data_IF_915735975935
#
_entry.id   IF_915735975935
#
_cell.length_a   1.000
_cell.length_b   1.000
_cell.length_c   1.000
_cell.angle_alpha   90.00
_cell.angle_beta   90.00
_cell.angle_gamma   90.00
#
_symmetry.space_group_name_H-M   'P 1'
#
loop_
_entity.id
_entity.type
_entity.pdbx_description
1 polymer ?
#
# COMPACT_ATOMS: atom_id res chain seq x y z
N UNK A 1 12.72 -30.65 -7.77
CA UNK A 1 12.43 -29.51 -7.19
C UNK A 1 11.05 -28.98 -6.96
N UNK A 2 10.76 -28.12 -5.88
CA UNK A 2 9.23 -28.23 -6.19
C UNK A 2 8.72 -26.89 -6.81
N UNK A 3 7.95 -27.16 -7.85
CA UNK A 3 7.40 -25.85 -9.12
C UNK A 3 6.58 -24.33 -8.13
N UNK A 4 6.45 -24.55 -6.87
CA UNK A 4 6.00 -23.56 -6.01
C UNK A 4 7.04 -22.61 -5.62
N UNK A 5 8.25 -23.27 -5.31
CA UNK A 5 9.24 -22.04 -4.41
C UNK A 5 10.41 -21.01 -5.82
N UNK A 6 9.06 -21.16 -6.84
CA UNK A 6 9.54 -19.80 -7.85
C UNK A 6 8.51 -18.44 -7.83
N UNK A 7 7.18 -18.79 -6.96
CA UNK A 7 6.45 -17.71 -6.82
C UNK A 7 6.77 -17.21 -5.95
N UNK A 8 6.57 -15.99 -5.60
CA UNK A 8 6.99 -15.07 -4.72
C UNK A 8 5.67 -13.59 -4.61
N UNK A 9 4.90 -14.25 -3.03
CA UNK A 9 4.00 -12.94 -2.95
C UNK A 9 4.41 -12.51 -1.68
N UNK A 10 4.11 -11.06 -2.44
CA UNK A 10 4.59 -9.46 -1.42
C UNK A 10 3.24 -9.16 -0.93
N UNK A 11 2.64 -9.29 0.45
CA UNK A 11 2.00 -8.70 0.90
C UNK A 11 3.13 -7.12 1.01
N UNK A 12 2.19 -5.87 0.69
CA UNK A 12 2.78 -4.86 0.74
C UNK A 12 2.02 -3.40 0.38
N UNK A 13 2.13 -2.26 1.19
CA UNK A 13 1.26 -1.38 0.97
C UNK A 13 2.19 0.24 0.20
N UNK A 14 2.16 1.07 1.17
CA UNK A 14 2.14 2.56 0.04
C UNK A 14 4.19 2.41 0.13
N UNK A 15 4.54 3.62 0.40
CA UNK A 15 5.91 4.30 -0.40
C UNK A 15 7.20 3.33 0.71
N UNK A 16 6.86 3.13 2.00
CA UNK A 16 8.14 2.25 2.37
C UNK A 16 8.81 1.30 1.59
N UNK A 17 8.04 0.45 1.16
CA UNK A 17 8.22 -0.68 0.74
C UNK A 17 8.93 -0.83 -0.94
N UNK A 18 8.99 0.88 -1.19
CA UNK A 18 9.54 1.02 -2.95
C UNK A 18 11.10 1.18 -2.64
N UNK A 19 11.72 1.05 -1.29
CA UNK A 19 13.22 1.13 -1.25
C UNK A 19 13.20 -0.71 -1.34
N UNK A 20 12.37 -1.59 -1.50
CA UNK A 20 12.64 -3.27 -1.12
C UNK A 20 12.34 -3.89 -3.02
N UNK A 21 11.49 -2.98 -3.89
CA UNK A 21 11.17 -3.64 -4.97
C UNK A 21 12.43 -4.51 -5.98
N UNK A 22 13.36 -4.09 -5.82
CA UNK A 22 14.57 -4.11 -6.77
C UNK A 22 15.25 -5.65 -6.06
N UNK A 23 15.26 -5.47 -4.67
CA UNK A 23 15.24 -7.10 -4.37
C UNK A 23 14.49 -8.20 -4.12
N UNK A 24 13.26 -7.93 -3.83
CA UNK A 24 12.21 -8.82 -4.93
C UNK A 24 12.31 -9.09 -6.23
N UNK A 25 12.62 -8.42 -7.26
CA UNK A 25 12.58 -8.70 -8.27
C UNK A 25 14.14 -8.95 -8.83
N UNK A 26 15.08 -8.44 -8.23
CA UNK A 26 16.04 -9.67 -8.34
C UNK A 26 15.99 -11.18 -7.75
N UNK A 27 15.33 -11.86 -6.61
CA UNK A 27 15.26 -12.89 -6.08
C UNK A 27 14.19 -13.33 -7.11
N UNK A 28 13.48 -12.97 -7.37
CA UNK A 28 12.16 -13.80 -8.45
C UNK A 28 13.06 -14.29 -9.44
N UNK A 29 14.05 -13.23 -10.11
CA UNK A 29 14.05 -13.00 -11.69
C UNK A 29 15.18 -14.24 -11.10
N UNK A 30 16.33 -14.04 -10.20
CA UNK A 30 16.98 -15.45 -9.98
C UNK A 30 16.89 -16.76 -9.98
N UNK A 31 15.58 -16.71 -9.72
CA UNK A 31 14.78 -18.00 -9.50
C UNK A 31 14.08 -18.41 -10.75
N UNK A 32 13.89 -18.23 -11.47
CA UNK A 32 13.25 -17.88 -13.01
C UNK A 32 11.24 -17.73 -12.61
N UNK A 33 11.22 -16.83 -11.53
CA UNK A 33 9.88 -17.38 -10.97
C UNK A 33 8.97 -16.02 -11.12
N UNK A 34 7.68 -15.95 -10.43
CA UNK A 34 6.38 -15.36 -10.40
C UNK A 34 6.66 -14.05 -9.12
N UNK A 35 6.59 -12.84 -9.57
CA UNK A 35 6.42 -12.17 -8.20
C UNK A 35 4.85 -11.46 -8.50
N UNK A 36 4.23 -11.57 -7.31
CA UNK A 36 3.07 -10.84 -7.31
C UNK A 36 2.96 -10.33 -5.84
N UNK A 37 2.60 -8.52 -6.24
CA UNK A 37 2.55 -7.90 -4.95
C UNK A 37 0.87 -7.59 -4.84
N UNK A 38 0.46 -7.60 -3.52
CA UNK A 38 -0.74 -7.93 -3.23
C UNK A 38 -0.84 -6.27 -2.26
N UNK A 39 -1.57 -5.50 -2.66
CA UNK A 39 -1.85 -4.28 -2.58
C UNK A 39 -3.16 -3.98 -1.82
N UNK A 40 -3.45 -3.37 -0.43
CA UNK A 40 -4.80 -3.11 -0.08
C UNK A 40 -5.33 -1.98 -0.72
N UNK A 41 -6.96 -1.63 -0.87
CA UNK A 41 -7.55 -0.63 -1.47
C UNK A 41 -8.35 0.38 -0.74
N UNK A 42 -7.83 0.02 0.27
CA UNK A 42 -8.79 0.97 1.73
C UNK A 42 -8.21 2.87 1.77
N UNK A 43 -6.75 3.03 0.97
CA UNK A 43 -6.33 4.78 1.11
C UNK A 43 -7.34 5.51 1.10
N UNK A 44 -7.77 6.74 1.91
CA UNK A 44 -8.73 7.53 1.73
C UNK A 44 -7.85 8.88 2.49
N UNK A 45 -6.90 8.97 2.30
CA UNK A 45 -5.82 10.18 2.50
C UNK A 45 -5.40 10.59 1.34
N UNK A 46 -5.04 12.32 1.54
CA UNK A 46 -3.64 12.83 0.35
C UNK A 46 -4.74 12.80 -0.81
N UNK A 47 -3.66 12.64 -2.28
CA UNK A 47 -4.51 13.06 -3.30
C UNK A 47 -4.76 11.41 -3.46
N UNK A 48 -5.86 10.64 -2.82
CA UNK A 48 -6.19 9.63 -3.08
C UNK A 48 -7.90 10.66 -2.52
N UNK A 49 -7.71 10.81 -1.45
CA UNK A 49 -9.22 11.40 -0.57
C UNK A 49 -9.64 11.91 -1.85
N UNK A 50 -9.38 13.56 -2.64
CA UNK A 50 -10.23 14.02 -3.61
C UNK A 50 -10.87 13.12 -4.56
N UNK A 51 -10.04 12.10 -5.19
CA UNK A 51 -11.01 11.49 -6.34
C UNK A 51 -11.91 10.97 -5.72
N UNK A 52 -11.45 10.28 -4.42
CA UNK A 52 -12.80 9.51 -3.72
C UNK A 52 -14.12 10.04 -3.04
N UNK A 53 -13.77 11.18 -3.12
CA UNK A 53 -14.93 12.34 -2.74
C UNK A 53 -15.47 12.94 -3.88
N UNK A 54 -14.78 12.82 -5.09
CA UNK A 54 -15.31 13.82 -6.46
C UNK A 54 -15.93 11.77 -7.22
N UNK A 55 -15.36 11.41 -7.24
CA UNK A 55 -15.68 9.87 -8.21
C UNK A 55 -15.92 9.03 -7.44
N UNK A 56 -15.74 8.68 -6.01
CA UNK A 56 -15.92 7.45 -5.86
C UNK A 56 -14.72 6.37 -5.90
N UNK A 57 -14.70 5.59 -5.68
CA UNK A 57 -13.61 4.14 -5.95
C UNK A 57 -12.55 4.15 -4.74
N UNK A 58 -12.16 2.91 -5.34
CA UNK A 58 -10.71 2.18 -4.72
C UNK A 58 -9.24 3.20 -4.08
N UNK A 59 -8.90 3.15 -3.14
CA UNK A 59 -7.77 3.69 -2.44
C UNK A 59 -6.73 3.48 -3.68
N UNK A 60 -6.28 4.09 -4.34
CA UNK A 60 -5.28 3.95 -5.97
C UNK A 60 -4.52 4.34 -5.42
N UNK A 61 -3.81 5.16 -4.42
CA UNK A 61 -2.00 5.69 -4.41
C UNK A 61 -0.96 4.77 -4.34
N UNK A 62 -1.32 3.44 -3.97
CA UNK A 62 -0.41 2.59 -3.41
C UNK A 62 0.08 1.54 -4.37
N UNK A 63 -1.66 1.32 -5.29
CA UNK A 63 -1.33 0.57 -6.27
C UNK A 63 -0.07 1.52 -8.15
N UNK A 64 -0.82 2.21 -7.95
CA UNK A 64 0.13 3.65 -8.47
C UNK A 64 1.49 3.47 -8.32
N UNK A 65 1.38 3.80 -6.73
CA UNK A 65 3.41 4.12 -6.52
C UNK A 65 3.71 2.44 -6.31
N UNK A 66 3.30 1.49 -6.44
CA UNK A 66 3.80 -0.10 -7.10
C UNK A 66 4.13 0.06 -8.37
N UNK A 67 3.41 0.59 -9.05
CA UNK A 67 3.59 0.16 -10.78
C UNK A 67 4.37 1.50 -11.57
N UNK A 68 4.24 2.80 -10.59
CA UNK A 68 5.58 3.41 -11.16
C UNK A 68 7.05 2.90 -10.61
N UNK A 69 7.04 2.29 -9.53
CA UNK A 69 8.13 1.90 -8.99
C UNK A 69 8.54 0.59 -9.99
N UNK A 70 7.92 -0.01 -10.51
CA UNK A 70 8.60 -1.40 -11.21
C UNK A 70 8.34 -0.98 -12.85
N UNK A 71 8.58 0.07 -13.08
CA UNK A 71 8.73 1.51 -14.38
C UNK A 71 10.40 0.04 -14.89
N UNK A 72 10.52 -0.18 -15.57
CA UNK A 72 12.55 -0.56 -16.29
C UNK A 72 13.32 0.46 -15.92
N UNK A 73 14.34 0.55 -14.81
CA UNK A 73 15.36 1.40 -14.78
C UNK A 73 16.59 1.53 -16.32
N UNK A 74 15.84 0.84 -16.96
CA UNK A 74 16.80 1.24 -17.86
C UNK A 74 17.67 2.24 -18.34
N UNK A 75 18.63 2.46 -18.84
CA UNK A 75 19.34 4.04 -19.72
C UNK A 75 18.54 4.49 -20.41
N UNK A 76 16.89 4.01 -21.01
CA UNK A 76 16.10 4.59 -21.52
C UNK A 76 15.73 5.70 -20.95
N UNK A 77 15.64 7.02 -21.75
CA UNK A 77 15.16 8.19 -21.86
C UNK A 77 13.53 8.02 -21.44
N UNK A 78 12.75 7.65 -21.67
CA UNK A 78 11.95 7.74 -21.95
C UNK A 78 10.88 6.70 -20.71
N UNK A 79 11.46 6.00 -20.32
CA UNK A 79 11.07 5.33 -19.45
C UNK A 79 11.32 6.22 -17.98
N UNK A 80 12.39 7.10 -18.23
CA UNK A 80 12.55 7.83 -16.84
C UNK A 80 11.66 9.32 -16.75
N UNK A 81 11.00 9.56 -18.20
CA UNK A 81 10.28 10.97 -18.63
C UNK A 81 8.71 9.62 -18.08
N UNK A 82 8.28 8.79 -18.50
CA UNK A 82 7.21 8.44 -17.47
C UNK A 82 7.31 7.90 -16.73
N UNK A 83 8.45 7.78 -15.83
CA UNK A 83 8.28 7.85 -14.54
C UNK A 83 7.99 8.52 -13.63
N UNK A 84 8.80 10.23 -13.79
CA UNK A 84 8.60 11.33 -13.81
C UNK A 84 7.51 12.08 -13.75
N UNK A 85 6.47 11.61 -14.84
CA UNK A 85 5.46 11.91 -14.86
C UNK A 85 3.97 11.42 -14.35
N UNK A 86 4.01 10.32 -14.25
CA UNK A 86 3.55 9.19 -13.02
C UNK A 86 3.64 9.38 -11.52
N UNK A 87 4.55 9.90 -11.33
CA UNK A 87 5.23 10.59 -9.99
C UNK A 87 4.80 11.96 -9.57
N UNK A 88 4.88 13.05 -10.87
CA UNK A 88 4.71 14.22 -10.46
C UNK A 88 3.03 14.12 -9.74
N UNK A 89 3.56 15.73 -8.73
CA UNK A 89 2.23 16.36 -8.01
C UNK A 89 1.95 17.27 -8.30
N UNK A 90 0.92 17.77 -8.79
CA UNK A 90 0.47 19.57 -9.37
C UNK A 90 0.97 20.21 -8.30
N UNK A 91 1.55 21.62 -8.41
CA UNK A 91 1.33 22.63 -7.25
C UNK A 91 0.65 22.48 -6.06
N UNK A 92 1.41 22.89 -4.83
CA UNK A 92 0.78 22.54 -3.76
C UNK A 92 -0.26 24.36 -3.48
N UNK A 93 -0.13 25.43 -4.17
CA UNK A 93 -1.00 26.42 -4.66
C UNK A 93 -2.19 26.21 -5.77
N UNK A 94 -3.60 26.17 -5.22
CA UNK A 94 -4.57 26.10 -6.00
C UNK A 94 -4.66 26.45 -7.46
N UNK A 95 -4.26 27.65 -7.49
CA UNK A 95 -4.41 28.52 -9.12
C UNK A 95 -3.31 28.09 -10.01
N UNK A 96 -2.36 27.61 -9.06
CA UNK A 96 -1.11 27.05 -10.13
C UNK A 96 -1.17 25.94 -10.53
N UNK A 97 -1.80 24.24 -9.12
CA UNK A 97 -2.54 23.47 -9.69
C UNK A 97 -3.67 22.98 -10.91
N UNK A 98 -4.17 23.83 -10.99
CA UNK A 98 -5.16 24.16 -11.82
C UNK A 98 -4.97 24.45 -13.38
N UNK A 99 -3.99 25.82 -13.30
CA UNK A 99 -3.39 25.85 -14.71
C UNK A 99 -2.40 25.06 -15.29
N UNK A 100 -1.63 24.31 -14.28
CA UNK A 100 -0.63 23.06 -14.68
C UNK A 100 -1.63 22.06 -15.24
N UNK A 101 -2.80 21.10 -14.20
CA UNK A 101 -3.13 20.44 -15.21
C UNK A 101 -3.83 20.64 -16.45
N UNK A 102 -4.07 22.16 -16.61
CA UNK A 102 -4.89 22.42 -17.57
C UNK A 102 -4.04 22.89 -19.22
N UNK A 103 -2.37 22.58 -18.62
CA UNK A 103 -1.23 22.54 -19.54
C UNK A 103 -0.60 21.09 -20.21
N UNK A 104 -1.19 20.36 -19.08
CA UNK A 104 -0.52 18.50 -19.02
C UNK A 104 -2.23 18.36 -20.24
N UNK A 105 -3.26 18.86 -19.61
CA UNK A 105 -4.14 18.22 -20.55
C UNK A 105 -4.37 18.60 -21.87
N UNK A 106 -3.72 19.35 -22.34
CA UNK A 106 -3.51 20.48 -23.38
C UNK A 106 -2.24 19.89 -24.24
N UNK A 107 -1.84 19.27 -23.49
CA UNK A 107 -0.35 18.46 -23.85
C UNK A 107 1.26 19.45 -23.97
N UNK A 108 0.95 20.20 -23.44
CA UNK A 108 1.58 21.75 -23.62
C UNK A 108 2.82 21.49 -22.74
N UNK A 109 2.76 21.05 -21.04
CA UNK A 109 3.59 20.93 -20.06
C UNK A 109 4.85 20.03 -20.38
N UNK A 110 5.86 20.43 -20.17
CA UNK A 110 7.26 20.20 -20.21
C UNK A 110 7.04 18.56 -19.91
N UNK A 111 6.51 18.20 -18.76
CA UNK A 111 6.68 16.71 -19.00
C UNK A 111 6.23 15.59 -19.69
N UNK A 112 5.63 16.14 -21.24
CA UNK A 112 5.64 15.31 -21.81
C UNK A 112 6.86 15.10 -23.39
N UNK A 113 8.24 16.15 -22.99
CA UNK A 113 9.29 16.38 -24.36
C UNK A 113 9.65 14.92 -24.48
N UNK A 114 10.01 14.32 -23.21
CA UNK A 114 10.69 12.81 -23.64
C UNK A 114 9.89 11.33 -23.78
N UNK A 115 8.29 11.72 -23.63
CA UNK A 115 7.46 10.84 -24.03
C UNK A 115 7.07 10.32 -25.23
N UNK A 116 6.96 9.27 -26.05
CA UNK A 116 7.08 8.87 -27.19
C UNK A 116 5.26 9.21 -27.98
N UNK A 117 5.14 9.44 -28.94
CA UNK A 117 3.84 10.35 -29.16
C UNK A 117 2.85 9.27 -28.99
N UNK A 118 2.80 7.84 -29.15
CA UNK A 118 1.81 7.05 -29.12
C UNK A 118 1.44 6.91 -27.64
N UNK A 119 2.66 7.24 -26.85
CA UNK A 119 2.43 6.85 -25.40
C UNK A 119 1.57 8.01 -24.60
N UNK A 120 2.16 9.76 -25.54
CA UNK A 120 1.36 10.71 -25.34
C UNK A 120 0.04 10.52 -25.43
N UNK A 121 -0.36 10.41 -26.90
CA UNK A 121 -1.42 10.32 -26.67
C UNK A 121 -2.80 9.33 -26.16
N UNK A 122 -2.23 7.86 -26.24
CA UNK A 122 -2.84 7.61 -25.11
C UNK A 122 -3.40 7.60 -23.83
N UNK A 123 -1.97 7.95 -23.39
CA UNK A 123 -2.12 8.38 -21.85
C UNK A 123 -3.20 9.47 -21.58
N UNK A 124 -2.77 11.02 -22.88
CA UNK A 124 -3.74 11.80 -22.95
C UNK A 124 -5.30 11.82 -23.09
N UNK A 125 -5.59 10.70 -23.84
CA UNK A 125 -7.02 10.02 -23.62
C UNK A 125 -7.93 9.93 -22.15
N UNK A 126 -6.70 9.18 -21.54
CA UNK A 126 -7.43 9.14 -20.18
C UNK A 126 -7.23 10.28 -19.27
N UNK A 127 -6.57 11.23 -19.34
CA UNK A 127 -6.85 12.62 -18.56
C UNK A 127 -7.37 13.87 -18.91
N UNK A 128 -7.62 13.26 -20.48
CA UNK A 128 -8.92 14.47 -21.35
C UNK A 128 -10.55 13.67 -20.42
N UNK A 129 -10.54 12.58 -20.77
CA UNK A 129 -11.86 11.69 -20.02
C UNK A 129 -11.46 12.31 -18.56
N UNK A 130 -11.40 11.98 -17.79
CA UNK A 130 -10.81 12.88 -16.58
C UNK A 130 -11.70 13.98 -16.62
N UNK A 131 -10.59 14.71 -17.47
CA UNK A 131 -11.01 16.38 -16.97
C UNK A 131 -12.80 16.65 -17.52
N UNK A 132 -12.79 16.31 -18.97
CA UNK A 132 -14.38 15.87 -18.90
C UNK A 132 -15.51 15.33 -17.48
N UNK A 133 -14.96 14.26 -16.67
CA UNK A 133 -15.73 13.56 -15.61
C UNK A 133 -15.53 14.66 -14.73
N UNK A 134 -14.30 15.54 -14.46
CA UNK A 134 -13.67 16.25 -13.32
C UNK A 134 -15.73 17.91 -13.81
N UNK A 135 -15.50 18.33 -14.97
CA UNK A 135 -16.32 19.13 -15.34
C UNK A 135 -17.80 19.11 -15.14
N UNK A 136 -17.98 17.43 -15.34
CA UNK A 136 -19.64 17.15 -15.43
C UNK A 136 -19.87 17.25 -13.86
N UNK A 137 -19.06 16.98 -12.86
CA UNK A 137 -19.14 17.09 -11.74
C UNK A 137 -19.14 18.23 -10.85
N UNK A 138 -18.68 19.26 -11.38
CA UNK A 138 -18.29 20.72 -11.03
C UNK A 138 -19.91 20.89 -10.54
N UNK A 139 -20.18 21.79 -9.16
CA UNK A 139 -21.23 22.19 -8.92
C UNK A 139 -20.76 23.47 -8.14
N UNK A 140 -21.49 24.83 -7.80
CA UNK A 140 -21.27 25.99 -7.31
C UNK A 140 -20.66 25.84 -5.84
N UNK A 141 -21.55 24.24 -5.02
CA UNK A 141 -20.87 23.79 -3.56
C UNK A 141 -19.52 22.98 -3.44
N UNK A 142 -19.16 22.57 -4.80
CA UNK A 142 -18.43 21.40 -4.71
C UNK A 142 -17.41 21.58 -6.02
N UNK A 143 -16.20 21.70 -5.93
CA UNK A 143 -15.31 21.85 -7.28
C UNK A 143 -13.96 20.69 -7.03
N UNK A 144 -13.83 20.82 -8.02
CA UNK A 144 -12.57 19.50 -8.21
C UNK A 144 -11.17 20.74 -7.81
N UNK A 145 -10.45 19.45 -6.66
CA UNK A 145 -9.25 20.38 -5.92
C UNK A 145 -8.43 19.64 -6.30
N UNK A 146 -7.67 20.39 -7.32
CA UNK A 146 -6.11 20.18 -8.19
C UNK A 146 -5.13 20.20 -7.02
N UNK A 147 -4.60 21.06 -5.63
CA UNK A 147 -3.63 20.73 -5.14
C UNK A 147 -2.86 19.43 -4.72
N UNK A 148 -2.01 19.28 -5.05
CA UNK A 148 -0.72 18.02 -4.61
C UNK A 148 -1.17 17.19 -4.68
N UNK A 149 -2.19 17.08 -6.44
CA UNK A 149 -3.12 15.81 -6.75
C UNK A 149 -1.58 15.10 -7.28
N UNK A 150 -2.27 13.71 -7.47
CA UNK A 150 -0.67 12.54 -8.43
C UNK A 150 -1.58 12.62 -9.91
N UNK A 151 -0.56 13.09 -10.69
CA UNK A 151 -1.29 12.95 -12.16
C UNK A 151 -1.11 11.38 -12.14
N UNK A 152 -0.40 10.43 -11.35
CA UNK A 152 -0.60 8.83 -11.74
C UNK A 152 -2.13 8.56 -11.24
N UNK A 153 -2.27 9.42 -10.10
CA UNK A 153 -3.63 8.72 -9.80
C UNK A 153 -5.07 9.18 -10.63
N UNK A 154 -4.77 10.60 -10.45
CA UNK A 154 -5.89 11.29 -12.37
C UNK A 154 -5.72 10.56 -13.43
N UNK A 155 -4.78 9.46 -13.69
CA UNK A 155 -4.71 8.51 -14.74
C UNK A 155 -5.07 7.58 -14.80
N UNK A 156 -4.79 6.77 -13.41
CA UNK A 156 -5.50 5.84 -12.90
C UNK A 156 -6.87 5.80 -12.95
N UNK A 157 -7.91 6.87 -12.24
CA UNK A 157 -9.08 7.17 -12.03
C UNK A 157 -9.96 7.43 -13.19
N UNK A 158 -8.73 8.53 -14.03
CA UNK A 158 -9.09 8.22 -15.89
C UNK A 158 -9.77 7.43 -16.91
N UNK A 159 -9.01 6.60 -16.18
CA UNK A 159 -8.45 5.25 -16.90
C UNK A 159 -9.85 4.29 -16.63
N UNK A 160 -9.36 4.00 -15.29
CA UNK A 160 -10.85 2.98 -14.44
C UNK A 160 -12.25 3.57 -14.85
N UNK A 161 -12.27 4.51 -14.93
CA UNK A 161 -13.82 5.42 -15.46
C UNK A 161 -14.41 5.30 -17.01
N UNK A 162 -12.90 4.96 -17.67
CA UNK A 162 -13.05 4.69 -19.28
C UNK A 162 -13.64 3.46 -19.24
N UNK A 163 -12.69 2.32 -18.97
CA UNK A 163 -13.01 1.18 -19.01
C UNK A 163 -14.19 0.52 -17.95
N UNK A 164 -15.01 1.28 -17.16
CA UNK A 164 -15.12 0.66 -16.51
C UNK A 164 -14.61 -0.52 -15.24
N UNK A 165 -13.68 -0.47 -15.08
CA UNK A 165 -12.92 -1.75 -14.29
C UNK A 165 -11.27 -1.08 -13.93
N UNK A 166 -11.74 -0.99 -12.59
CA UNK A 166 -10.05 -0.80 -12.04
C UNK A 166 -9.24 -2.05 -11.85
N UNK A 167 -9.23 -3.29 -12.22
CA UNK A 167 -8.19 -3.96 -12.57
C UNK A 167 -7.38 -4.03 -14.03
N UNK A 168 -8.82 -3.53 -15.05
CA UNK A 168 -8.12 -3.10 -16.49
C UNK A 168 -7.33 -2.49 -16.38
N UNK A 169 -7.82 -1.08 -15.59
CA UNK A 169 -6.98 0.32 -15.59
C UNK A 169 -5.63 -0.34 -14.92
N UNK A 170 -5.32 -0.74 -13.96
CA UNK A 170 -3.89 -1.65 -13.50
C UNK A 170 -2.92 -1.65 -14.77
N UNK A 171 -3.88 -2.80 -15.35
CA UNK A 171 -3.40 -3.80 -16.34
C UNK A 171 -2.63 -2.69 -17.59
N UNK A 172 -4.03 -1.67 -17.93
CA UNK A 172 -3.64 -1.02 -18.94
C UNK A 172 -1.93 0.08 -18.34
N UNK A 173 -2.08 0.85 -16.87
CA UNK A 173 -0.62 1.22 -16.62
C UNK A 173 0.68 0.48 -16.76
N UNK A 174 0.30 -0.74 -16.24
CA UNK A 174 1.50 -1.45 -16.61
C UNK A 174 1.78 -2.02 -17.88
N UNK A 175 0.89 -1.87 -19.06
CA UNK A 175 1.40 -1.99 -19.95
C UNK A 175 2.07 -1.11 -20.74
N UNK A 176 1.45 0.12 -20.36
CA UNK A 176 2.25 1.32 -21.05
C UNK A 176 3.65 1.73 -20.48
N UNK A 177 3.55 1.29 -19.35
CA UNK A 177 4.85 1.69 -18.57
C UNK A 177 5.71 0.39 -18.54
N UNK A 178 5.62 -0.63 -19.33
CA UNK A 178 6.41 -2.10 -19.66
C UNK A 178 7.02 -2.90 -18.28
N UNK A 179 5.91 -3.04 -17.47
CA UNK A 179 6.06 -3.67 -16.44
C UNK A 179 6.61 -5.02 -16.95
N UNK A 180 7.35 -5.51 -16.63
CA UNK A 180 7.78 -7.23 -16.26
C UNK A 180 6.48 -8.13 -16.44
N UNK A 181 6.46 -9.07 -17.30
CA UNK A 181 5.32 -10.27 -17.54
C UNK A 181 5.22 -11.12 -16.19
N UNK A 182 6.55 -11.27 -15.56
CA UNK A 182 6.39 -11.79 -14.22
C UNK A 182 6.22 -11.26 -13.15
N UNK A 183 5.66 -9.79 -13.38
CA UNK A 183 5.39 -9.39 -12.06
C UNK A 183 3.92 -8.83 -12.53
N UNK A 184 3.23 -9.42 -11.29
CA UNK A 184 1.59 -8.60 -11.50
C UNK A 184 2.06 -8.36 -9.72
N UNK A 185 0.70 -6.90 -10.31
CA UNK A 185 0.25 -6.29 -9.01
C UNK A 185 -1.30 -6.27 -8.94
N UNK A 186 -1.84 -6.85 -7.78
CA UNK A 186 -2.73 -7.65 -7.83
C UNK A 186 -3.28 -6.60 -6.42
N UNK A 187 -5.25 -6.09 -6.68
CA UNK A 187 -5.53 -5.33 -5.44
C UNK A 187 -6.22 -6.40 -4.77
N UNK A 188 -6.16 -5.64 -3.23
CA UNK A 188 -6.55 -7.39 -2.35
C UNK A 188 -8.33 -7.30 -2.63
N UNK A 189 -8.97 -6.35 -2.99
CA UNK A 189 -10.35 -6.85 -3.10
C UNK A 189 -10.22 -5.77 -4.74
N UNK A 190 -10.96 -6.74 -5.78
CA UNK A 190 -11.50 -5.96 -6.90
C UNK A 190 -12.64 -5.59 -6.77
N UNK A 191 -13.15 -3.97 -7.41
CA UNK A 191 -14.09 -3.15 -6.64
C UNK A 191 -13.53 -1.68 -7.33
N UNK A 192 -14.88 -1.36 -8.26
CA UNK A 192 -14.70 0.13 -8.58
C UNK A 192 -15.58 1.07 -6.86
N UNK A 193 -15.99 0.47 -6.34
CA UNK A 193 -16.09 1.32 -5.29
C UNK A 193 -14.95 1.62 -3.77
N UNK A 194 -15.29 2.36 -3.17
CA UNK A 194 -14.66 2.71 -1.82
C UNK A 194 -14.95 1.70 -0.61
N UNK A 195 -13.84 0.71 -0.64
CA UNK A 195 -13.63 0.17 0.84
C UNK A 195 -12.75 0.64 1.74
N UNK A 196 -13.62 1.01 3.10
CA UNK A 196 -13.38 1.77 4.22
C UNK A 196 -12.45 0.87 5.91
N UNK A 197 -11.52 1.23 5.83
CA UNK A 197 -11.67 0.21 7.28
C UNK A 197 -11.48 0.77 8.81
N UNK A 198 -11.88 0.02 9.80
CA UNK A 198 -11.96 0.60 11.09
C UNK A 198 -11.14 -0.13 11.90
N UNK A 199 -10.43 0.73 12.69
CA UNK A 199 -9.33 0.04 13.79
C UNK A 199 -10.49 0.34 15.02
N UNK A 200 -10.18 -1.24 15.95
CA UNK A 200 -10.81 -0.90 17.62
C UNK A 200 -9.43 -1.30 18.67
N UNK A 201 -9.49 -0.13 19.32
CA UNK A 201 -8.52 -0.09 20.57
C UNK A 201 -8.58 -1.01 21.54
N UNK A 202 -7.96 -1.21 22.27
CA UNK A 202 -8.30 -2.16 23.32
C UNK A 202 -9.00 -1.71 24.42
N UNK A 203 -9.47 -0.49 24.89
CA UNK A 203 -9.70 0.14 25.57
C UNK A 203 -11.26 0.27 24.97
N UNK A 204 -12.02 -0.21 23.83
CA UNK A 204 -13.12 -0.12 23.48
C UNK A 204 -13.43 1.30 22.24
N UNK A 205 -12.56 2.36 22.16
CA UNK A 205 -12.07 2.92 21.13
C UNK A 205 -12.28 2.42 19.71
N UNK A 206 -13.11 3.51 18.91
CA UNK A 206 -12.90 3.15 17.59
C UNK A 206 -12.87 4.02 16.83
N UNK A 207 -11.78 3.88 15.68
CA UNK A 207 -11.37 4.83 14.73
C UNK A 207 -11.70 4.36 13.16
N UNK A 208 -12.16 5.22 12.58
CA UNK A 208 -13.17 5.19 11.32
C UNK A 208 -11.88 5.77 10.25
N UNK A 209 -11.91 5.15 9.00
CA UNK A 209 -10.32 5.43 8.03
C UNK A 209 -9.39 5.40 8.32
N UNK A 210 -8.85 4.79 7.17
CA UNK A 210 -7.46 4.86 7.29
C UNK A 210 -6.34 5.58 7.56
N UNK A 211 -7.00 6.85 6.83
CA UNK A 211 -5.94 7.76 7.49
C UNK A 211 -6.37 8.88 8.93
N UNK A 212 -7.41 8.57 9.49
CA UNK A 212 -7.71 9.09 11.04
C UNK A 212 -6.17 7.77 11.68
N UNK A 213 -6.83 6.56 11.42
CA UNK A 213 -5.93 5.57 11.89
C UNK A 213 -4.22 5.97 12.26
N UNK A 214 -3.82 6.32 10.82
CA UNK A 214 -2.07 6.78 10.90
C UNK A 214 -1.56 7.98 10.94
N UNK A 215 -2.33 8.75 10.10
CA UNK A 215 -2.10 10.11 10.05
C UNK A 215 -3.48 11.04 9.89
N UNK A 216 -3.75 11.19 11.61
CA UNK A 216 -5.28 12.08 11.53
C UNK A 216 -4.54 13.52 11.23
N UNK A 217 -5.73 14.12 10.63
CA UNK A 217 -5.58 15.78 10.32
C UNK A 217 -5.24 16.27 11.66
N UNK A 218 -4.41 17.76 11.75
CA UNK A 218 -4.57 17.80 12.84
C UNK A 218 -6.20 18.81 13.48
N UNK A 219 -6.32 18.28 14.81
CA UNK A 219 -7.39 19.05 15.67
C UNK A 219 -7.90 20.49 15.29
N UNK A 220 -7.94 20.92 14.25
CA UNK A 220 -8.59 22.82 14.23
C UNK A 220 -8.93 22.68 16.01
N UNK A 221 -8.12 23.40 16.53
CA UNK A 221 -8.17 23.67 17.83
C UNK A 221 -9.19 24.58 17.80
N UNK A 222 -10.50 24.20 18.22
CA UNK A 222 -11.56 25.10 19.27
C UNK A 222 -11.95 23.84 19.96
N UNK A 223 -12.70 23.94 21.38
CA UNK A 223 -13.03 23.39 22.45
C UNK A 223 -14.31 23.09 22.04
N UNK A 224 -14.83 22.02 22.33
CA UNK A 224 -16.38 21.65 21.93
C UNK A 224 -17.35 21.98 22.45
N UNK A 225 -17.49 23.35 22.88
CA UNK A 225 -18.15 24.25 24.15
C UNK A 225 -18.73 25.53 22.95
N UNK A 226 -19.52 25.03 22.12
CA UNK A 226 -20.25 26.69 21.78
C UNK A 226 -21.25 26.15 21.00
N UNK A 227 -22.83 27.01 20.87
CA UNK A 227 -23.64 26.58 20.68
C UNK A 227 -23.92 27.24 19.02
N UNK A 228 -22.92 27.20 17.90
CA UNK A 228 -22.72 27.48 16.30
C UNK A 228 -23.02 26.10 16.12
N UNK A 229 -23.67 25.07 15.84
CA UNK A 229 -23.88 23.62 15.24
C UNK A 229 -24.54 24.43 13.50
N UNK A 230 -23.79 25.46 13.06
CA UNK A 230 -24.13 25.73 11.93
C UNK A 230 -23.48 26.04 10.92
N UNK A 231 -22.08 25.60 10.99
CA UNK A 231 -20.66 25.01 9.95
C UNK A 231 -21.08 23.57 9.56
N UNK A 232 -21.09 22.23 10.72
CA UNK A 232 -21.77 21.21 9.85
C UNK A 232 -22.86 20.92 9.27
N UNK A 233 -24.33 22.14 9.12
CA UNK A 233 -24.69 21.92 8.28
C UNK A 233 -25.00 21.96 7.13
N UNK A 234 -23.68 22.59 6.64
CA UNK A 234 -22.89 23.00 5.49
C UNK A 234 -22.44 21.65 4.36
N UNK A 235 -21.98 20.52 5.12
CA UNK A 235 -21.25 19.87 4.70
C UNK A 235 -22.10 18.42 4.31
N UNK A 236 -23.47 18.72 4.68
CA UNK A 236 -24.58 17.59 4.52
C UNK A 236 -25.26 17.78 3.25
N UNK A 237 -25.09 19.15 2.95
CA UNK A 237 -26.08 19.27 1.19
C UNK A 237 -24.60 19.54 0.12
N UNK A 238 -23.81 18.91 0.27
CA UNK A 238 -22.74 18.83 -0.98
C UNK A 238 -23.25 17.14 -1.58
N UNK A 239 -23.88 17.21 -2.63
CA UNK A 239 -24.02 16.32 -3.87
C UNK A 239 -22.53 15.57 -4.45
N UNK A 240 -21.64 14.87 -3.47
CA UNK A 240 -20.52 14.23 -3.68
C UNK A 240 -20.20 12.88 -4.03
N UNK A 241 -19.67 12.07 -4.30
CA UNK A 241 -19.71 10.65 -4.50
C UNK A 241 -20.47 9.78 -3.40
N UNK A 242 -20.20 10.57 -1.96
CA UNK A 242 -20.90 9.94 -0.81
C UNK A 242 -22.05 10.09 -0.70
N UNK A 243 -22.85 8.78 -0.39
CA UNK A 243 -24.44 8.69 -0.27
C UNK A 243 -24.56 9.53 0.97
N UNK A 244 -26.11 9.94 0.76
CA UNK A 244 -26.82 10.43 2.05
C UNK A 244 -26.70 9.35 3.04
N UNK A 245 -26.04 9.96 4.46
CA UNK A 245 -26.15 9.20 5.18
C UNK A 245 -24.44 8.50 5.99
N UNK A 246 -23.84 8.93 4.37
CA UNK A 246 -22.58 8.81 4.82
C UNK A 246 -21.84 8.54 6.20
N UNK A 247 -20.60 7.76 6.83
CA UNK A 247 -19.95 8.29 8.13
C UNK A 247 -19.22 9.77 7.76
N UNK A 248 -19.71 11.07 8.95
CA UNK A 248 -18.95 11.86 8.85
C UNK A 248 -17.45 12.14 8.67
N UNK A 249 -16.85 11.05 9.30
CA UNK A 249 -15.30 10.82 8.98
C UNK A 249 -14.74 10.67 7.57
N UNK A 250 -15.87 10.09 7.38
CA UNK A 250 -15.10 9.64 5.66
C UNK A 250 -15.57 10.67 4.71
N UNK A 251 -16.07 11.82 5.02
CA UNK A 251 -16.63 12.87 4.32
C UNK A 251 -15.73 13.69 4.53
N UNK A 252 -14.58 13.48 5.12
CA UNK A 252 -14.04 14.74 6.04
C UNK A 252 -12.32 14.47 4.36
N UNK A 253 -12.09 15.75 3.85
CA UNK A 253 -11.20 16.02 2.80
C UNK A 253 -9.49 16.49 3.24
N UNK A 254 -9.10 14.86 3.47
CA UNK A 254 -7.60 14.50 3.66
C UNK A 254 -6.72 15.01 2.87
N UNK A 255 -6.26 16.13 2.18
CA UNK A 255 -5.53 16.70 1.56
C UNK A 255 -4.63 16.79 1.83
N UNK A 256 -4.20 17.28 3.02
CA UNK A 256 -2.83 17.65 3.65
C UNK A 256 -2.30 16.74 4.49
N UNK A 257 -1.49 16.09 4.19
CA UNK A 257 -0.42 14.86 4.70
C UNK A 257 0.92 15.57 5.59
N UNK A 258 0.47 15.25 6.55
CA UNK A 258 1.92 15.22 7.69
C UNK A 258 2.57 14.16 8.13
N UNK A 259 3.74 13.47 8.26
CA UNK A 259 3.67 12.03 8.23
C UNK A 259 4.58 12.31 9.60
N UNK A 260 5.05 13.63 9.52
CA UNK A 260 5.85 14.31 11.21
C UNK A 260 4.96 14.71 12.44
N UNK A 261 5.19 14.15 13.25
CA UNK A 261 4.62 14.18 14.77
C UNK A 261 3.61 14.06 14.79
N UNK A 262 3.13 12.38 14.56
CA UNK A 262 1.59 12.22 14.75
C UNK A 262 1.38 11.96 16.61
N UNK A 263 0.46 12.00 16.66
CA UNK A 263 0.18 11.82 18.59
C UNK A 263 0.07 10.18 18.46
N UNK A 264 0.58 9.63 19.96
CA UNK A 264 0.39 8.20 20.29
C UNK A 264 -1.54 7.76 20.05
N UNK A 265 -1.42 6.78 19.80
CA UNK A 265 -3.05 6.18 20.39
C UNK A 265 -3.08 6.18 22.05
N UNK A 266 -4.11 6.52 22.28
CA UNK A 266 -4.56 6.34 23.74
C UNK A 266 -4.06 4.56 24.04
N UNK A 267 -4.70 3.64 23.49
CA UNK A 267 -4.42 2.46 23.56
C UNK A 267 -3.93 1.31 22.26
N UNK A 268 -3.28 0.07 22.69
CA UNK A 268 -3.20 -0.48 21.36
C UNK A 268 -4.24 -0.70 20.33
N UNK A 269 -3.92 -0.82 19.14
CA UNK A 269 -5.20 -1.51 17.98
C UNK A 269 -5.13 -3.18 18.21
N UNK A 270 -6.17 -3.81 18.71
CA UNK A 270 -6.86 -4.96 19.10
C UNK A 270 -6.89 -5.37 17.64
N UNK A 271 -7.57 -5.08 16.90
CA UNK A 271 -8.22 -5.20 15.42
C UNK A 271 -8.49 -4.49 14.35
N UNK A 272 -8.67 -4.70 13.17
CA UNK A 272 -9.10 -4.08 11.97
C UNK A 272 -10.09 -4.64 11.76
N UNK A 273 -10.88 -3.80 10.46
CA UNK A 273 -12.01 -4.69 9.84
C UNK A 273 -12.48 -3.56 8.98
N UNK A 274 -13.21 -3.83 7.62
CA UNK A 274 -13.88 -3.73 6.64
C UNK A 274 -15.02 -2.60 7.11
N UNK A 275 -15.60 -1.83 6.36
CA UNK A 275 -16.57 -1.38 7.00
C UNK A 275 -17.28 -0.55 5.68
N UNK A 276 -18.90 -0.04 5.16
CA UNK A 276 -19.53 0.23 4.35
C UNK A 276 -19.36 1.78 4.73
N UNK A 277 -19.78 2.11 3.75
CA UNK A 277 -19.51 4.10 4.16
C UNK A 277 -20.67 4.86 5.33
N UNK A 278 -21.78 3.57 5.26
CA UNK A 278 -22.56 3.34 7.06
C UNK A 278 -21.80 3.42 8.34
N UNK A 279 -20.55 3.08 8.39
CA UNK A 279 -19.68 2.14 9.27
C UNK A 279 -20.08 1.40 10.08
N UNK A 280 -20.77 0.40 8.68
CA UNK A 280 -21.10 -1.25 9.49
C UNK A 280 -20.31 -2.08 9.15
N UNK A 281 -20.09 -3.00 9.93
CA UNK A 281 -18.99 -3.79 9.33
C UNK A 281 -19.05 -5.07 8.35
N UNK A 282 -18.16 -5.18 7.52
CA UNK A 282 -18.53 -5.79 5.82
C UNK A 282 -17.09 -6.57 6.01
N UNK A 283 -17.87 -7.69 5.30
CA UNK A 283 -16.27 -8.93 4.80
C UNK A 283 -16.38 -9.10 3.09
N UNK A 284 -15.28 -8.09 2.39
CA UNK A 284 -15.58 -8.00 0.85
C UNK A 284 -15.11 -9.30 0.63
N UNK A 285 -14.99 -9.76 -0.61
CA UNK A 285 -14.98 -10.94 -1.04
C UNK A 285 -13.54 -10.04 -1.54
N UNK A 286 -11.96 -11.61 -1.71
CA UNK A 286 -11.17 -11.08 -1.89
C UNK A 286 -10.88 -11.27 -3.27
N UNK A 287 -9.92 -10.62 -3.87
CA UNK A 287 -9.56 -10.76 -5.04
C UNK A 287 -9.30 -12.16 -5.31
N UNK A 288 -10.36 -12.81 -6.62
CA UNK A 288 -9.53 -14.42 -6.97
C UNK A 288 -8.01 -14.38 -7.22
N UNK A 289 -7.63 -13.44 -8.21
CA UNK A 289 -6.14 -13.73 -8.45
C UNK A 289 -5.19 -13.79 -7.07
N UNK A 290 -5.81 -12.87 -6.19
CA UNK A 290 -4.73 -12.79 -4.91
C UNK A 290 -4.80 -14.55 -4.23
N UNK A 291 -6.17 -15.12 -3.97
CA UNK A 291 -6.24 -16.52 -3.92
C UNK A 291 -5.26 -17.65 -4.52
N UNK A 292 -5.27 -17.27 -5.60
CA UNK A 292 -4.28 -18.19 -6.95
C UNK A 292 -3.26 -17.68 -6.48
N UNK A 293 -2.71 -16.72 -6.51
CA UNK A 293 -1.40 -16.58 -6.29
C UNK A 293 -0.47 -16.86 -5.32
N UNK A 294 -1.51 -16.77 -3.91
CA UNK A 294 -0.54 -17.64 -2.77
C UNK A 294 -0.83 -18.60 -2.82
N UNK A 295 -1.50 -19.81 -3.35
CA UNK A 295 -1.81 -20.96 -3.51
C UNK A 295 -0.90 -21.60 -4.31
N UNK A 296 -0.68 -20.67 -5.46
CA UNK A 296 0.62 -21.29 -6.29
C UNK A 296 1.79 -20.74 -5.80
N UNK A 297 1.91 -19.79 -4.81
CA UNK A 297 3.18 -19.40 -4.17
C UNK A 297 3.67 -20.33 -3.12
N UNK A 298 5.18 -20.47 -3.13
CA UNK A 298 6.00 -20.87 -1.97
C UNK A 298 6.61 -20.02 -1.02
N UNK A 299 6.08 -19.09 -1.41
CA UNK A 299 7.10 -17.60 -0.36
C UNK A 299 6.08 -16.55 -0.39
N UNK A 300 5.91 -16.34 0.74
CA UNK A 300 4.82 -15.16 1.12
C UNK A 300 6.03 -14.29 1.98
N UNK A 301 6.41 -12.91 2.12
CA UNK A 301 6.61 -12.18 2.56
C UNK A 301 5.57 -10.70 3.02
N UNK A 302 5.55 -10.40 4.15
CA UNK A 302 5.16 -9.52 4.78
C UNK A 302 6.12 -8.17 4.60
N UNK A 303 5.66 -7.46 4.05
CA UNK A 303 6.95 -6.30 3.74
C UNK A 303 7.14 -5.20 4.63
N UNK A 304 7.93 -4.44 4.36
CA UNK A 304 7.73 -3.20 5.75
C UNK A 304 6.50 -2.12 5.39
N UNK A 305 5.48 -1.47 6.03
CA UNK A 305 4.67 -0.60 5.93
C UNK A 305 3.85 -0.95 7.23
N UNK A 306 3.08 0.18 7.65
CA UNK A 306 2.00 0.55 8.25
C UNK A 306 1.44 -0.66 8.92
N UNK A 307 1.52 -1.70 10.03
CA UNK A 307 1.21 -3.22 9.82
C UNK A 307 -0.23 -2.82 9.67
N UNK A 308 -1.39 -1.97 10.71
CA UNK A 308 -2.75 -1.95 10.18
C UNK A 308 -3.52 -1.57 9.19
N UNK A 309 -2.64 -0.63 8.47
CA UNK A 309 -3.68 -0.41 7.27
C UNK A 309 -2.78 -0.79 6.10
N UNK A 310 -1.37 -0.97 5.65
CA UNK A 310 -0.78 -1.54 4.70
C UNK A 310 -0.71 -3.08 4.53
N UNK A 311 -0.44 -3.92 5.60
CA UNK A 311 -0.24 -5.64 5.69
C UNK A 311 -1.51 -5.83 5.85
N UNK A 312 -2.46 -5.74 6.81
CA UNK A 312 -3.48 -6.14 7.47
C UNK A 312 -4.46 -6.72 6.95
N UNK A 313 -4.97 -5.04 6.40
CA UNK A 313 -6.05 -5.13 5.48
C UNK A 313 -6.47 -6.09 4.15
N UNK A 314 -5.00 -6.52 3.58
CA UNK A 314 -4.95 -7.75 2.99
C UNK A 314 -4.91 -9.26 3.60
N UNK A 315 -4.85 -9.20 4.91
CA UNK A 315 -4.49 -10.70 5.32
C UNK A 315 -6.25 -10.93 6.18
N UNK A 316 -6.99 -9.84 6.74
CA UNK A 316 -8.05 -10.00 7.27
C UNK A 316 -9.63 -10.64 6.03
N UNK A 317 -9.27 -10.55 4.84
CA UNK A 317 -9.63 -11.08 3.80
C UNK A 317 -10.18 -12.33 3.71
N UNK A 318 -11.36 -12.95 4.03
CA UNK A 318 -11.97 -14.36 4.03
C UNK A 318 -11.27 -14.80 3.27
N UNK A 319 -10.27 -16.22 3.46
CA UNK A 319 -9.74 -17.14 2.84
C UNK A 319 -8.42 -16.81 2.50
N UNK A 320 -8.01 -15.73 2.95
CA UNK A 320 -6.40 -15.23 2.89
C UNK A 320 -5.64 -16.11 3.84
N UNK A 321 -5.71 -16.15 5.10
CA UNK A 321 -5.53 -16.68 6.36
C UNK A 321 -4.88 -18.28 6.05
N UNK A 322 -6.20 -19.17 5.29
CA UNK A 322 -6.02 -20.54 4.90
C UNK A 322 -4.67 -20.81 4.02
N UNK A 323 -4.56 -19.97 3.24
CA UNK A 323 -3.80 -20.24 1.72
C UNK A 323 -2.02 -19.95 1.84
N UNK A 324 -2.04 -18.31 3.01
CA UNK A 324 -0.92 -18.16 3.30
C UNK A 324 -0.46 -19.41 4.30
N UNK A 325 -1.02 -19.90 5.21
CA UNK A 325 -0.94 -21.61 5.95
C UNK A 325 0.15 -22.15 5.07
N UNK A 326 -0.69 -22.60 4.03
CA UNK A 326 -0.13 -23.47 2.85
C UNK A 326 1.42 -22.91 2.44
N UNK A 327 1.76 -21.85 2.10
CA UNK A 327 3.09 -21.37 1.58
C UNK A 327 4.34 -22.18 2.54
N UNK A 328 5.04 -22.32 2.08
CA UNK A 328 6.65 -22.81 2.52
C UNK A 328 7.18 -21.89 3.90
N UNK A 329 7.40 -20.80 2.93
CA UNK A 329 7.74 -19.84 3.88
C UNK A 329 6.99 -18.55 4.19
N UNK A 330 6.78 -17.71 5.13
CA UNK A 330 6.10 -16.74 5.76
C UNK A 330 7.06 -15.91 6.35
N UNK A 331 7.79 -14.98 5.52
CA UNK A 331 8.54 -13.94 5.65
C UNK A 331 8.39 -12.93 6.51
N UNK A 332 8.32 -12.62 8.01
CA UNK A 332 8.28 -11.02 8.13
C UNK A 332 9.45 -10.33 8.11
N UNK A 333 9.46 -9.03 6.86
CA UNK A 333 10.42 -8.02 7.32
C UNK A 333 9.83 -6.97 8.14
N UNK A 334 10.38 -6.91 9.06
CA UNK A 334 10.08 -5.57 10.17
C UNK A 334 10.53 -4.21 9.98
N UNK A 335 9.73 -3.49 10.33
CA UNK A 335 9.68 -1.99 10.06
C UNK A 335 11.02 -1.47 10.88
N UNK A 336 11.58 -0.59 9.74
CA UNK A 336 12.85 0.41 10.64
C UNK A 336 12.58 0.97 11.63
N UNK A 337 11.35 1.60 11.70
CA UNK A 337 10.79 2.50 13.37
C UNK A 337 9.14 1.50 13.53
N UNK A 338 9.38 2.38 14.76
CA UNK A 338 7.67 2.11 15.32
C UNK A 338 7.15 3.43 14.75
N UNK A 339 5.65 3.25 14.54
CA UNK A 339 4.71 4.24 13.91
C UNK A 339 3.42 4.26 14.75
N UNK A 340 2.86 5.22 14.65
CA UNK A 340 1.69 5.68 15.29
C UNK A 340 0.81 4.40 15.55
N UNK A 341 0.50 3.19 14.66
CA UNK A 341 -0.47 2.09 14.85
C UNK A 341 0.29 1.22 16.12
N UNK A 342 1.66 1.48 15.85
CA UNK A 342 1.89 0.15 16.96
C UNK A 342 2.74 0.99 17.95
N UNK A 343 2.26 2.31 18.16
CA UNK A 343 2.75 3.14 19.29
C UNK A 343 1.76 3.34 20.37
N UNK A 344 1.32 3.36 21.35
CA UNK A 344 0.70 3.21 22.61
C UNK A 344 0.84 4.02 24.12
N UNK A 345 0.30 5.12 24.50
CA UNK A 345 0.50 4.99 25.82
C UNK A 345 0.15 4.31 26.96
N UNK A 346 -0.71 3.01 26.60
CA UNK A 346 -1.28 2.61 27.57
C UNK A 346 -0.36 1.12 27.59
N UNK A 347 0.70 1.06 26.94
CA UNK A 347 1.57 0.08 26.68
C UNK A 347 2.70 0.41 26.57
N UNK A 348 3.60 -0.68 26.36
CA UNK A 348 5.05 -1.09 26.21
C UNK A 348 5.58 -1.26 24.48
N UNK A 349 6.26 -0.90 24.38
CA UNK A 349 6.91 -0.98 22.87
C UNK A 349 6.65 -2.08 22.28
N UNK A 350 6.32 -2.23 21.13
CA UNK A 350 5.31 -2.86 20.10
C UNK A 350 6.03 -3.85 19.75
N UNK A 351 6.47 -5.17 19.86
CA UNK A 351 7.56 -6.32 19.70
C UNK A 351 7.24 -7.26 18.29
N UNK A 352 8.20 -7.75 17.89
CA UNK A 352 8.22 -8.60 17.23
C UNK A 352 7.20 -9.73 17.33
N UNK A 353 6.90 -10.00 18.56
CA UNK A 353 5.93 -10.91 18.68
C UNK A 353 4.37 -10.11 18.80
N UNK A 354 4.02 -9.29 18.86
CA UNK A 354 2.76 -8.60 19.14
C UNK A 354 2.73 -8.37 17.21
N UNK A 355 3.73 -8.20 16.34
CA UNK A 355 3.62 -8.06 15.11
C UNK A 355 3.18 -9.57 14.44
N UNK A 356 3.71 -10.43 14.84
CA UNK A 356 3.50 -11.69 14.59
C UNK A 356 1.98 -12.25 15.44
N UNK A 357 1.42 -11.85 15.95
CA UNK A 357 0.33 -12.10 16.31
C UNK A 357 -0.66 -11.30 15.91
N UNK A 358 -0.84 -10.02 15.63
CA UNK A 358 -1.52 -9.27 15.06
C UNK A 358 -1.95 -9.79 13.53
N UNK A 359 -0.71 -10.61 12.81
CA UNK A 359 -0.60 -11.07 11.53
C UNK A 359 -1.82 -12.36 11.74
N UNK A 360 -0.99 -13.02 12.58
CA UNK A 360 -2.16 -14.27 12.85
C UNK A 360 -3.45 -14.17 12.95
N UNK A 361 -3.45 -13.13 14.12
CA UNK A 361 -5.07 -12.86 14.27
C UNK A 361 -6.10 -12.56 12.94
N UNK A 362 -5.21 -11.89 12.12
CA UNK A 362 -5.94 -11.19 11.16
C UNK A 362 -6.70 -12.06 10.29
N UNK A 363 -5.24 -13.03 9.79
CA UNK A 363 -4.95 -14.73 9.58
C UNK A 363 -6.19 -15.61 9.78
N UNK A 364 -6.78 -15.71 11.57
CA UNK A 364 -7.60 -15.98 12.01
C UNK A 364 -8.93 -15.73 12.23
N UNK A 365 -8.86 -14.42 12.16
CA UNK A 365 -10.24 -13.92 12.11
C UNK A 365 -11.69 -13.90 13.28
N UNK A 366 -11.54 -15.21 13.50
CA UNK A 366 -13.11 -15.72 13.96
C UNK A 366 -12.67 -16.37 15.65
N UNK A 367 -11.98 -16.89 15.48
CA UNK A 367 -11.08 -17.17 16.73
C UNK A 367 -9.44 -16.35 17.16
N UNK A 368 -9.50 -16.42 18.28
CA UNK A 368 -8.14 -15.52 18.48
C UNK A 368 -6.95 -16.80 18.89
N UNK A 369 -6.19 -16.34 17.94
CA UNK A 369 -4.64 -16.54 17.83
C UNK A 369 -3.88 -17.38 19.22
N UNK A 370 -3.69 -18.51 19.21
CA UNK A 370 -2.58 -19.09 20.25
C UNK A 370 -1.22 -19.36 19.78
N UNK A 371 0.00 -18.96 20.83
CA UNK A 371 0.88 -18.66 20.44
C UNK A 371 1.63 -20.17 19.83
N UNK A 372 0.75 -21.46 20.13
CA UNK A 372 1.67 -22.55 19.41
C UNK A 372 1.12 -22.58 17.82
N UNK A 373 -0.01 -21.52 17.22
CA UNK A 373 0.07 -21.20 15.60
C UNK A 373 0.60 -20.43 15.13
N UNK A 374 2.07 -19.60 15.75
CA UNK A 374 2.48 -18.53 15.22
C UNK A 374 3.28 -18.79 14.40
N UNK A 375 3.71 -19.70 14.17
CA UNK A 375 4.55 -20.63 13.21
C UNK A 375 4.16 -20.61 11.67
N UNK A 376 2.49 -21.42 11.90
CA UNK A 376 1.77 -21.15 11.06
C UNK A 376 1.62 -19.92 9.62
N UNK A 377 1.49 -18.93 10.58
CA UNK A 377 1.64 -17.99 9.60
C UNK A 377 2.92 -16.99 9.37
N UNK A 378 3.89 -16.86 10.37
CA UNK A 378 5.27 -16.60 10.36
C UNK A 378 6.53 -17.87 10.70
N UNK A 379 6.90 -17.56 9.52
CA UNK A 379 8.25 -18.57 9.46
C UNK A 379 9.78 -18.29 9.78
N UNK A 380 9.84 -16.93 9.66
CA UNK A 380 11.10 -16.25 9.47
C UNK A 380 10.84 -15.04 9.78
N UNK A 381 11.10 -13.87 10.56
CA UNK A 381 11.58 -12.51 11.32
C UNK A 381 12.86 -12.16 10.41
N UNK A 382 13.02 -11.37 9.60
CA UNK A 382 14.05 -10.26 9.27
C UNK A 382 13.97 -9.17 9.86
N UNK A 383 15.22 -8.48 10.55
CA UNK A 383 14.57 -7.54 11.80
C UNK A 383 16.04 -6.72 11.77
N UNK A 384 16.02 -5.25 12.01
CA UNK A 384 17.07 -3.97 11.70
C UNK A 384 17.52 -4.33 13.17
N UNK A 385 18.65 -3.74 14.23
CA UNK A 385 18.81 -3.59 15.44
C UNK A 385 19.24 -2.00 15.06
N UNK A 386 18.36 -1.24 15.87
CA UNK A 386 18.56 0.07 15.85
C UNK A 386 17.59 1.05 17.09
N UNK A 387 17.75 2.13 16.96
CA UNK A 387 16.91 3.27 18.22
C UNK A 387 15.37 3.11 17.61
N UNK A 388 14.88 2.82 17.72
CA UNK A 388 13.03 2.65 17.38
C UNK A 388 13.01 1.61 16.68
N UNK A 389 13.69 0.74 16.78
CA UNK A 389 13.08 -0.26 15.64
C UNK A 389 12.20 -1.35 16.51
N UNK A 390 11.63 -2.15 16.21
CA UNK A 390 11.00 -3.40 17.21
C UNK A 390 11.87 -4.24 17.67
N UNK A 391 11.72 -4.25 19.41
CA UNK A 391 11.93 -5.31 19.85
C UNK A 391 12.45 -6.60 19.23
N UNK A 392 13.18 -7.57 19.60
CA UNK A 392 13.24 -8.72 19.07
C UNK A 392 13.83 -9.78 19.84
N UNK A 393 12.84 -10.37 21.00
CA UNK A 393 13.59 -11.50 21.60
C UNK A 393 14.03 -13.50 20.69
N UNK A 394 14.74 -13.49 20.25
CA UNK A 394 15.40 -14.36 19.75
C UNK A 394 15.34 -15.90 20.56
N UNK A 395 15.32 -15.85 21.57
CA UNK A 395 14.84 -16.90 22.67
C UNK A 395 13.36 -17.19 22.50
N UNK A 396 12.80 -16.31 22.86
CA UNK A 396 11.21 -16.31 22.65
C UNK A 396 10.73 -16.97 21.10
N UNK A 397 11.17 -16.51 20.18
CA UNK A 397 10.51 -16.87 18.84
C UNK A 397 11.14 -17.94 18.35
N UNK A 398 12.69 -18.77 18.92
CA UNK A 398 12.80 -20.14 18.21
C UNK A 398 12.07 -21.08 19.20
N UNK A 399 11.67 -20.32 20.50
CA UNK A 399 10.56 -21.41 21.09
C UNK A 399 9.86 -21.50 20.19
N UNK A 400 8.56 -20.41 19.84
CA UNK A 400 7.78 -21.13 18.73
C UNK A 400 8.34 -21.66 17.11
N UNK A 401 9.60 -21.81 17.32
CA UNK A 401 10.43 -22.38 15.89
C UNK A 401 10.57 -21.26 14.62
N UNK A 402 10.16 -19.83 15.15
CA UNK A 402 10.45 -19.19 14.20
C UNK A 402 11.91 -18.72 14.03
N UNK A 403 12.08 -18.22 12.87
CA UNK A 403 13.95 -18.35 12.41
C UNK A 403 13.78 -16.85 12.40
N UNK A 404 14.93 -16.13 13.23
CA UNK A 404 15.19 -14.89 13.10
C UNK A 404 16.72 -14.04 12.57
N UNK A 405 16.46 -13.59 11.37
CA UNK A 405 17.57 -12.70 10.97
C UNK A 405 17.82 -11.85 11.21
N UNK A 406 19.05 -11.00 11.62
CA UNK A 406 19.75 -9.78 12.26
C UNK A 406 20.35 -9.13 10.74
N UNK A 407 19.95 -8.03 10.63
CA UNK A 407 20.52 -7.01 9.40
C UNK A 407 21.16 -5.76 10.07
N UNK A 408 21.86 -5.51 9.46
CA UNK A 408 22.45 -4.01 9.81
C UNK A 408 21.80 -3.32 8.73
N UNK A 409 21.27 -1.81 9.40
CA UNK A 409 20.97 -0.65 8.35
C UNK A 409 21.25 0.37 8.86
N UNK A 410 21.03 1.58 7.68
CA UNK A 410 21.49 2.74 8.02
C UNK A 410 20.73 3.81 9.00
N UNK A 411 21.20 4.25 9.40
CA UNK A 411 20.63 5.30 10.44
C UNK A 411 19.68 6.82 9.68
N UNK A 412 18.71 6.63 9.09
CA UNK A 412 17.67 7.85 8.85
C UNK A 412 17.65 8.97 9.59
N UNK A 413 18.19 10.12 8.96
CA UNK A 413 18.02 11.41 9.55
C UNK A 413 16.71 12.20 10.37
N UNK A 414 15.63 11.49 10.90
CA UNK A 414 14.49 12.04 11.66
C UNK A 414 14.28 10.90 12.57
N UNK A 415 14.72 9.67 12.63
CA UNK A 415 14.70 8.64 13.35
C UNK A 415 14.34 7.26 13.00
N UNK A 416 15.22 6.34 13.29
CA UNK A 416 14.51 5.01 12.65
C UNK A 416 15.39 4.55 11.70
N UNK A 417 15.42 3.49 11.21
CA UNK A 417 16.39 1.96 10.15
C UNK A 417 15.91 2.05 8.95
N UNK A 418 17.39 2.30 7.92
CA UNK A 418 16.48 1.76 6.77
C UNK A 418 17.06 0.53 6.61
N UNK A 419 16.78 -0.45 5.80
CA UNK A 419 17.24 -1.99 5.26
C UNK A 419 18.53 -1.49 3.75
N UNK A 420 19.46 -1.84 3.97
CA UNK A 420 20.75 -2.38 2.92
C UNK A 420 19.78 -3.01 1.82
N UNK A 421 19.52 -2.96 0.67
CA UNK A 421 18.93 -3.70 -0.46
C UNK A 421 19.92 -4.98 -0.78
N UNK A 422 21.39 -5.09 -0.85
CA UNK A 422 21.98 -5.99 -0.85
C UNK A 422 22.14 -6.51 0.27
N UNK A 423 22.48 -6.41 1.32
CA UNK A 423 22.10 -7.20 2.89
C UNK A 423 20.87 -7.78 2.71
N UNK A 424 19.63 -7.48 2.37
CA UNK A 424 18.61 -7.63 2.53
C UNK A 424 18.11 -9.06 1.48
N UNK A 425 18.67 -9.12 0.29
CA UNK A 425 18.90 -10.03 -0.68
C UNK A 425 19.39 -10.89 -0.22
N UNK A 426 20.95 -11.05 0.29
CA UNK A 426 22.07 -12.04 0.30
C UNK A 426 20.94 -12.70 1.29
N UNK A 427 20.42 -12.04 2.57
CA UNK A 427 19.88 -12.33 3.61
C UNK A 427 18.27 -13.44 3.23
N UNK A 428 17.79 -13.15 2.30
CA UNK A 428 16.32 -13.66 1.77
C UNK A 428 17.10 -14.53 0.98
N UNK A 429 17.95 -14.66 0.58
CA UNK A 429 18.91 -15.99 -0.77
C UNK A 429 19.49 -16.69 0.33
N UNK A 430 19.84 -16.48 1.59
CA UNK A 430 19.72 -17.23 2.37
C UNK A 430 18.90 -18.54 2.95
N UNK A 431 18.19 -17.61 3.29
CA UNK A 431 16.62 -18.09 3.84
C UNK A 431 15.76 -19.28 2.90
N UNK A 432 15.83 -18.44 1.49
CA UNK A 432 14.92 -19.63 0.52
C UNK A 432 16.04 -20.38 0.45
N UNK A 433 17.24 -20.28 0.16
CA UNK A 433 18.17 -21.41 -0.67
C UNK A 433 18.82 -20.99 -2.22
N UNK A 434 20.33 -20.50 -2.26
CA UNK A 434 20.69 -20.01 -3.79
C UNK A 434 19.35 -21.01 -4.51
N UNK A 435 19.04 -20.16 -5.09
CA UNK A 435 18.41 -20.40 -6.53
C UNK A 435 20.05 -20.87 -7.44
N UNK A 436 19.21 -22.10 -8.60
CA UNK A 436 20.18 -22.78 -9.35
C UNK A 436 20.76 -21.55 -10.45
N UNK A 437 22.04 -20.97 -9.86
CA UNK A 437 23.39 -19.72 -10.44
C UNK A 437 23.22 -20.93 -11.97
N UNK A 438 23.12 -20.86 -13.06
CA UNK A 438 23.92 -21.82 -14.10
C UNK A 438 25.31 -22.19 -13.36
N UNK A 439 24.97 -23.87 -13.49
CA UNK A 439 26.32 -24.01 -13.11
C UNK A 439 27.61 -23.82 -14.38
N UNK A 440 28.40 -22.89 -13.89
CA UNK A 440 29.03 -21.94 -14.79
C UNK A 440 30.16 -23.43 -15.36
N UNK A 441 30.36 -24.23 -16.57
CA UNK A 441 30.92 -24.75 -17.13
C UNK A 441 32.28 -25.23 -16.69
N UNK A 442 32.18 -26.26 -15.81
CA UNK A 442 33.61 -26.74 -15.44
C UNK A 442 34.08 -27.00 -16.96
N UNK A 443 35.10 -26.39 -16.82
CA UNK A 443 35.68 -26.99 -18.05
C UNK A 443 36.86 -27.72 -17.96
N UNK A 444 36.57 -29.47 -17.65
CA UNK A 444 37.24 -30.54 -17.53
C UNK A 444 37.49 -30.26 -19.23
N UNK A 445 39.19 -29.77 -19.09
CA UNK A 445 40.23 -30.16 -19.68
C UNK A 445 40.68 -31.60 -19.02
N UNK A 446 40.50 -32.85 -20.12
CA UNK A 446 40.67 -34.01 -19.91
C UNK A 446 42.12 -33.45 -20.91
N UNK A 447 43.12 -34.95 -20.59
CA UNK A 447 44.56 -35.19 -20.44
C UNK A 447 44.94 -35.53 -21.77
#
# INVERSE_FOLDING_TARGET
>A
MNSNRRHIVVFSGGSAANSLVDVFGKIAGGRGGQLSYIIPISDNGGSSSELIRVFGGPGIGDVRSRLVRLIPTSLDPQNEAIRTFFNHRLSSTPTLAEQEWQSIVLGTHFLWTSIPSHKKELIRSFLNNLNLEIVKRARPSSIFNFQSASVGNLFLTGARLFVGSFESAIYLLGAITSVPQNVSVIPAINSNFSHHISAGLTDGTVIVGQNEISHPSAPTSAPAVSPHARRVSLATDIEDANLPGTHPTLRKQNITFAKSDTPDLPSPIQRIWYINPYGQEIRPTPNPKVLDAISAAGVVIYSIGSLYTSILPSLVLKGVGERVRSAEYKILILNGCIDRETRSLSSGDFTAKDFIKAIGQACKAEEEIQESEYREYVSHVVHLQGEGTPRVDKSELAGWGIETVRLYGRKMGGGGMVYDGMALGQALEAVLGRGERERGRRNTLER
#
